data_IF_992839266968
#
_entry.id   IF_992839266968
#
_cell.length_a   1.000
_cell.length_b   1.000
_cell.length_c   1.000
_cell.angle_alpha   90.00
_cell.angle_beta   90.00
_cell.angle_gamma   90.00
#
_symmetry.space_group_name_H-M   'P 1'
#
loop_
_entity.id
_entity.type
_entity.pdbx_description
1 polymer ?
#
# COMPACT_ATOMS: atom_id res chain seq x y z
N UNK A 1 -22.39 12.68 6.69
CA UNK A 1 -22.30 12.96 7.17
C UNK A 1 -21.54 13.04 7.28
N UNK A 2 -21.98 12.69 6.77
CA UNK A 2 -21.04 12.65 7.21
C UNK A 2 -20.52 12.55 7.40
N UNK A 3 -20.53 13.15 7.13
CA UNK A 3 -20.23 12.94 7.76
C UNK A 3 -19.86 12.37 7.91
N UNK A 4 -19.75 12.08 7.83
CA UNK A 4 -18.59 12.26 8.35
C UNK A 4 -18.64 11.91 7.90
N UNK A 5 -18.64 12.03 7.46
CA UNK A 5 -17.76 11.85 7.78
C UNK A 5 -17.84 11.10 7.94
N UNK A 6 -17.68 11.21 7.07
CA UNK A 6 -17.19 10.72 7.78
C UNK A 6 -17.22 10.77 7.71
N UNK A 7 -16.78 10.27 7.96
CA UNK A 7 -15.96 9.75 8.70
C UNK A 7 -15.04 9.70 7.84
N UNK A 8 -15.08 9.13 7.18
CA UNK A 8 -14.21 9.89 6.94
C UNK A 8 -13.88 11.54 7.03
N UNK A 9 -13.56 11.61 8.15
CA UNK A 9 -13.22 13.17 8.18
C UNK A 9 -12.03 13.72 7.70
N UNK A 10 -11.95 14.68 7.84
CA UNK A 10 -10.88 15.55 6.98
C UNK A 10 -9.65 15.39 7.32
N UNK A 11 -9.62 14.82 8.91
CA UNK A 11 -7.86 14.64 9.23
C UNK A 11 -7.00 13.29 8.88
N UNK A 12 -8.37 12.10 7.85
CA UNK A 12 -7.48 11.26 7.15
C UNK A 12 -7.96 11.26 5.66
N UNK A 13 -7.02 10.68 5.04
CA UNK A 13 -7.51 10.71 3.61
C UNK A 13 -7.48 9.25 3.14
N UNK A 14 -7.44 7.89 4.37
CA UNK A 14 -7.68 7.07 3.81
C UNK A 14 -8.41 6.21 4.92
N UNK A 15 -10.02 6.00 3.84
CA UNK A 15 -11.08 5.89 4.41
C UNK A 15 -11.07 4.43 4.90
N UNK A 16 -11.60 4.00 5.83
CA UNK A 16 -11.53 2.71 7.04
C UNK A 16 -12.03 1.28 5.77
N UNK A 17 -12.91 1.81 4.63
CA UNK A 17 -13.06 0.74 3.87
C UNK A 17 -12.91 0.89 2.54
N UNK A 18 -11.32 1.33 2.76
CA UNK A 18 -10.40 1.58 1.34
C UNK A 18 -10.26 -0.22 0.80
N UNK A 19 -10.39 -0.04 -0.21
CA UNK A 19 -9.95 -1.46 -0.54
C UNK A 19 -8.62 -2.02 -0.33
N UNK A 20 -8.34 -2.99 -1.25
CA UNK A 20 -6.53 -3.80 -0.99
C UNK A 20 -5.57 -2.22 -1.50
N UNK A 21 -4.56 -2.48 -0.24
CA UNK A 21 -3.08 -1.26 -0.39
C UNK A 21 -2.06 -1.97 -1.26
N UNK A 22 -1.96 -1.58 -2.06
CA UNK A 22 -0.28 -2.29 -2.69
C UNK A 22 0.63 -1.53 -2.84
N UNK A 23 1.93 -1.99 -2.14
CA UNK A 23 3.05 -1.52 -1.87
C UNK A 23 3.74 -1.97 -2.63
N UNK A 24 4.58 -1.53 -3.62
CA UNK A 24 5.99 -1.74 -4.74
C UNK A 24 6.80 -1.71 -3.70
N UNK A 25 7.57 -3.08 -3.90
CA UNK A 25 8.87 -3.03 -3.45
C UNK A 25 8.37 -3.59 -1.76
N UNK A 26 8.07 -4.04 -1.37
CA UNK A 26 6.84 -4.52 -0.06
C UNK A 26 7.91 -4.59 1.31
N UNK A 27 9.17 -4.99 0.79
CA UNK A 27 10.11 -5.49 1.59
C UNK A 27 11.07 -5.09 1.57
N UNK A 28 11.05 -3.56 1.49
CA UNK A 28 12.15 -2.47 1.18
C UNK A 28 12.19 -1.62 2.49
N UNK A 29 13.20 -1.43 2.90
CA UNK A 29 13.43 -0.41 4.17
C UNK A 29 12.14 0.20 4.28
N UNK A 30 11.74 0.55 5.10
CA UNK A 30 10.84 1.27 5.30
C UNK A 30 9.18 1.38 5.02
N UNK A 31 9.00 0.42 3.71
CA UNK A 31 7.86 -0.01 3.60
C UNK A 31 7.28 -1.10 4.47
N UNK A 32 7.70 -2.01 4.78
CA UNK A 32 7.33 -3.00 5.58
C UNK A 32 6.80 -2.88 6.80
N UNK A 33 7.22 -2.00 7.74
CA UNK A 33 6.88 -1.08 8.96
C UNK A 33 5.73 -0.23 8.49
N UNK A 34 5.47 0.34 7.73
CA UNK A 34 4.04 0.88 7.19
C UNK A 34 3.27 -0.51 6.92
N UNK A 35 3.70 -1.32 6.21
CA UNK A 35 2.81 -2.32 5.87
C UNK A 35 2.01 -2.94 7.14
N UNK A 36 2.82 -3.11 7.95
CA UNK A 36 2.46 -4.01 9.33
C UNK A 36 1.45 -3.07 9.87
N UNK A 37 1.75 -1.77 10.02
CA UNK A 37 1.26 -0.57 10.22
C UNK A 37 -0.71 -0.99 10.19
N UNK A 38 -0.64 -0.92 8.57
CA UNK A 38 -2.00 -0.68 8.15
C UNK A 38 -2.69 -1.73 7.99
N UNK A 39 -1.94 -3.32 8.32
CA UNK A 39 -2.54 -5.07 8.84
C UNK A 39 -3.23 -4.73 9.87
N UNK A 40 -2.60 -3.93 11.35
CA UNK A 40 -3.17 -3.83 12.66
C UNK A 40 -3.94 -3.24 12.23
N UNK A 41 -4.01 -2.28 11.50
CA UNK A 41 -5.61 -1.35 11.62
C UNK A 41 -6.58 -1.39 10.72
N UNK A 42 -6.78 -3.42 10.34
CA UNK A 42 -8.14 -3.99 9.81
C UNK A 42 -7.55 -3.59 8.15
N UNK A 43 -6.75 -2.78 7.65
CA UNK A 43 -6.54 -2.45 6.43
C UNK A 43 -6.23 -3.98 5.74
N UNK A 44 -7.08 -4.01 4.89
CA UNK A 44 -6.30 -5.38 3.15
C UNK A 44 -4.60 -4.50 2.36
N UNK A 45 -3.71 -5.71 2.84
CA UNK A 45 -2.77 -5.16 2.47
C UNK A 45 -2.01 -6.19 1.26
N UNK A 46 -1.82 -5.73 0.28
CA UNK A 46 -1.03 -6.87 -0.18
C UNK A 46 0.69 -5.90 -1.27
N UNK A 47 1.19 -6.70 -1.54
CA UNK A 47 2.43 -6.24 -1.96
C UNK A 47 2.89 -6.97 -3.06
N UNK A 48 4.07 -6.71 -3.62
CA UNK A 48 5.12 -7.12 -4.54
C UNK A 48 6.97 -6.71 -3.85
N UNK A 49 7.41 -7.86 -4.68
CA UNK A 49 8.77 -7.74 -3.95
C UNK A 49 9.63 -8.41 -5.26
N UNK A 50 10.96 -8.15 -5.81
CA UNK A 50 11.92 -9.17 -6.51
C UNK A 50 11.87 -10.34 -5.90
N UNK A 51 12.16 -10.25 -4.74
CA UNK A 51 12.36 -11.61 -4.38
C UNK A 51 11.46 -11.79 -2.73
N UNK A 52 11.09 -12.97 -2.33
CA UNK A 52 11.44 -13.54 -1.08
C UNK A 52 11.86 -13.14 0.03
N UNK A 53 11.75 -12.94 1.41
CA UNK A 53 12.55 -12.42 2.51
C UNK A 53 12.09 -12.86 4.09
N UNK A 54 12.61 -12.61 4.42
CA UNK A 54 12.18 -13.01 5.93
C UNK A 54 11.24 -12.26 6.45
N UNK A 55 11.39 -10.51 5.43
CA UNK A 55 10.55 -9.49 5.80
C UNK A 55 8.83 -9.90 4.96
N UNK A 56 9.20 -9.88 4.11
CA UNK A 56 7.82 -10.61 3.15
C UNK A 56 7.71 -11.72 3.79
N UNK A 57 8.26 -13.12 4.39
CA UNK A 57 7.40 -13.94 5.14
C UNK A 57 6.47 -13.41 5.73
N UNK A 58 7.21 -12.61 7.24
CA UNK A 58 6.48 -11.87 8.46
C UNK A 58 5.30 -11.22 7.67
N UNK A 59 5.33 -10.17 7.07
CA UNK A 59 4.05 -9.50 6.54
C UNK A 59 2.84 -10.97 6.22
N UNK A 60 3.57 -11.76 5.23
CA UNK A 60 2.47 -13.10 4.51
C UNK A 60 1.73 -13.74 6.10
N UNK A 61 2.31 -14.03 7.54
CA UNK A 61 2.13 -14.59 8.22
C UNK A 61 0.98 -13.57 8.96
N UNK A 62 1.25 -12.36 8.62
CA UNK A 62 0.37 -11.17 9.57
C UNK A 62 -1.08 -10.57 8.60
N UNK A 63 -0.98 -11.75 6.95
CA UNK A 63 -2.40 -11.52 6.67
C UNK A 63 -1.97 -10.89 5.17
N UNK A 64 -0.73 -10.40 4.95
CA UNK A 64 -0.13 -9.93 3.56
C UNK A 64 -0.10 -10.51 2.53
N UNK A 65 -1.10 -10.27 0.87
CA UNK A 65 -0.76 -11.07 0.28
C UNK A 65 0.83 -10.47 -1.14
N UNK A 66 1.39 -11.14 -0.74
CA UNK A 66 2.49 -11.30 -1.14
C UNK A 66 3.29 -11.74 -2.86
N UNK A 67 3.63 -11.22 -3.88
CA UNK A 67 3.87 -11.32 -4.79
C UNK A 67 5.08 -10.80 -5.32
N UNK A 68 5.72 -12.14 -5.50
CA UNK A 68 7.10 -12.33 -6.15
C UNK A 68 7.22 -11.98 -8.00
N UNK A 69 7.76 -10.97 -7.79
CA UNK A 69 8.27 -10.44 -9.26
C UNK A 69 7.08 -9.22 -9.23
N UNK A 70 7.81 -8.12 -9.96
CA UNK A 70 6.62 -6.90 -9.92
C UNK A 70 5.88 -6.84 -11.69
N UNK A 71 4.75 -6.77 -11.96
CA UNK A 71 3.74 -7.22 -12.58
C UNK A 71 2.60 -6.37 -12.76
N UNK A 72 2.73 -5.91 -13.80
CA UNK A 72 0.93 -5.13 -13.94
C UNK A 72 -0.24 -5.84 -13.40
N UNK A 73 -0.36 -7.04 -13.75
CA UNK A 73 -0.88 -7.71 -13.19
C UNK A 73 -1.59 -7.94 -11.50
N UNK A 74 -0.53 -8.00 -10.63
CA UNK A 74 -0.08 -7.78 -9.38
C UNK A 74 -1.38 -6.70 -8.60
N UNK A 75 -1.55 -5.55 -9.82
CA UNK A 75 -2.54 -4.81 -9.26
C UNK A 75 -3.93 -4.98 -9.31
N UNK A 76 -4.55 -6.08 -9.67
CA UNK A 76 -5.91 -6.42 -10.29
C UNK A 76 -6.22 -6.19 -8.79
N UNK A 77 -7.63 -5.28 -8.43
CA UNK A 77 -7.88 -5.28 -7.44
C UNK A 77 -7.78 -4.21 -6.34
N UNK A 78 -6.27 -4.13 -6.15
CA UNK A 78 -5.95 -3.13 -5.14
C UNK A 78 -6.80 -1.55 -6.07
N UNK A 79 -6.28 -0.73 -5.12
CA UNK A 79 -7.33 0.56 -4.65
C UNK A 79 -5.97 1.69 -4.39
N UNK A 80 -5.21 1.49 -3.94
CA UNK A 80 -4.35 2.44 -3.42
C UNK A 80 -2.98 1.76 -3.76
N UNK A 81 -2.16 3.17 -4.31
CA UNK A 81 -0.90 2.40 -4.65
C UNK A 81 0.48 3.28 -3.47
N UNK A 82 1.49 2.32 -3.10
CA UNK A 82 2.12 2.99 -2.26
C UNK A 82 3.43 2.77 -3.08
N UNK A 83 4.14 3.81 -2.86
CA UNK A 83 5.24 3.43 -3.93
C UNK A 83 6.99 4.39 -2.96
N UNK A 84 8.27 4.24 -2.89
CA UNK A 84 9.31 4.55 -2.51
C UNK A 84 9.97 5.60 -3.40
N UNK A 85 10.96 6.19 -3.21
CA UNK A 85 11.71 6.77 -4.46
C UNK A 85 12.08 5.77 -4.90
N UNK A 86 12.49 4.90 -4.92
CA UNK A 86 13.27 3.95 -5.98
C UNK A 86 12.53 3.83 -7.37
N UNK A 87 11.24 4.03 -6.45
CA UNK A 87 10.44 3.49 -7.96
C UNK A 87 10.10 4.48 -9.22
N UNK A 88 10.38 4.07 -9.97
CA UNK A 88 10.58 4.74 -11.51
C UNK A 88 9.68 4.84 -12.55
N UNK A 89 9.27 5.92 -13.10
CA UNK A 89 8.34 5.42 -14.24
C UNK A 89 8.95 4.19 -15.62
N UNK A 90 8.46 3.33 -15.71
CA UNK A 90 9.00 2.24 -16.13
C UNK A 90 9.22 1.16 -15.66
N UNK A 91 8.38 0.87 -14.14
CA UNK A 91 7.90 0.17 -13.25
C UNK A 91 6.43 -0.61 -13.62
N UNK A 92 6.20 -1.82 -13.66
CA UNK A 92 5.34 -1.92 -14.78
C UNK A 92 3.90 -2.01 -13.55
N UNK A 93 4.56 -1.98 -12.44
CA UNK A 93 3.39 -1.64 -11.86
C UNK A 93 2.75 -0.90 -11.53
N UNK A 94 4.06 0.55 -11.12
CA UNK A 94 3.97 1.68 -10.90
C UNK A 94 2.86 2.34 -13.01
N UNK A 95 3.39 2.14 -13.87
CA UNK A 95 2.96 2.53 -15.01
C UNK A 95 1.08 1.63 -14.97
N UNK A 96 1.00 0.80 -14.62
CA UNK A 96 -0.05 0.06 -14.56
C UNK A 96 -1.02 1.49 -13.37
N UNK A 97 -0.74 1.66 -12.65
CA UNK A 97 -1.36 2.51 -11.87
C UNK A 97 -1.92 3.59 -12.48
N UNK A 98 -0.89 4.08 -12.72
CA UNK A 98 -1.17 5.31 -13.35
C UNK A 98 -2.18 5.52 -14.76
N UNK A 99 -2.27 4.27 -15.37
CA UNK A 99 -2.73 3.68 -16.98
C UNK A 99 -3.99 3.61 -16.29
N UNK A 100 -4.51 2.72 -15.11
CA UNK A 100 -5.86 2.91 -15.07
C UNK A 100 -6.39 4.19 -13.64
N UNK A 101 -5.52 4.90 -13.49
CA UNK A 101 -5.68 6.27 -12.74
C UNK A 101 -6.31 5.75 -10.88
N UNK A 102 -5.43 5.08 -10.88
CA UNK A 102 -5.31 4.66 -9.33
C UNK A 102 -4.62 5.95 -8.43
N UNK A 103 -4.45 5.86 -7.25
CA UNK A 103 -3.92 6.85 -6.04
C UNK A 103 -2.75 6.10 -6.04
N UNK A 104 -1.91 7.39 -6.65
CA UNK A 104 -0.26 6.63 -5.96
C UNK A 104 0.07 7.44 -5.13
N UNK A 105 0.95 6.83 -3.83
CA UNK A 105 0.69 7.60 -2.17
C UNK A 105 2.60 7.14 -2.47
N UNK A 106 2.99 8.35 -2.05
CA UNK A 106 4.55 7.93 -1.45
C UNK A 106 4.48 7.21 0.12
N UNK A 107 5.73 7.03 -0.08
CA UNK A 107 5.46 6.39 1.16
C UNK A 107 6.02 7.30 2.57
N UNK A 108 6.02 8.21 2.33
CA UNK A 108 6.66 9.71 3.24
C UNK A 108 5.14 10.07 3.23
N UNK A 109 4.35 10.24 2.32
CA UNK A 109 2.89 10.49 2.72
C UNK A 109 2.18 9.53 3.38
N UNK A 110 2.23 7.97 3.11
CA UNK A 110 1.66 7.18 3.78
C UNK A 110 2.05 7.18 5.13
N UNK A 111 3.09 7.44 5.53
CA UNK A 111 3.94 7.68 7.05
C UNK A 111 3.12 8.56 7.72
N UNK A 112 2.56 9.82 6.99
CA UNK A 112 2.01 11.16 7.59
C UNK A 112 0.89 10.60 7.74
N UNK A 113 0.02 9.93 7.08
CA UNK A 113 -1.60 9.44 7.02
C UNK A 113 -1.54 8.80 8.27
N UNK A 114 -0.61 7.79 8.44
CA UNK A 114 -0.58 7.09 9.86
C UNK A 114 -0.62 7.43 11.11
N UNK A 115 0.14 8.67 10.97
CA UNK A 115 -0.04 9.49 12.32
C UNK A 115 -0.40 10.06 12.29
N UNK A 116 -1.74 10.33 11.70
CA UNK A 116 -3.31 11.15 11.73
C UNK A 116 -4.24 10.10 12.69
N UNK A 117 -3.95 8.23 12.35
CA UNK A 117 -4.60 7.59 12.54
C UNK A 117 -4.42 6.92 14.36
N UNK A 118 -3.40 7.91 14.74
CA UNK A 118 -3.39 7.64 16.27
C UNK A 118 -4.03 8.53 16.98
#
# INVERSE_FOLDING_TARGET
MMDGDLRMNAATKLPLDVGPIHFVGIGGIGMSGIAEVLLNHGYTVQGSDLKASKITDRLKSLGAIIFEGQRAENLEGAEVIVISSAIKPGNPELDEARAKGLPVVRRAEMLAELMRLK
#
